data_IF_126320607095
#
_entry.id   IF_126320607095
#
_cell.length_a   1.000
_cell.length_b   1.000
_cell.length_c   1.000
_cell.angle_alpha   90.00
_cell.angle_beta   90.00
_cell.angle_gamma   90.00
#
_symmetry.space_group_name_H-M   'P 1'
#
loop_
_entity.id
_entity.type
_entity.pdbx_description
1 polymer ?
#
# COMPACT_ATOMS: atom_id res chain seq x y z
N UNK A 1 24.12 49.81 25.08
CA UNK A 1 24.06 49.09 23.93
C UNK A 1 23.80 47.99 23.44
N UNK A 2 22.35 47.68 23.59
CA UNK A 2 21.97 46.45 23.38
C UNK A 2 22.20 45.27 22.01
N UNK A 3 22.67 44.48 22.19
CA UNK A 3 23.08 43.56 21.08
C UNK A 3 22.59 42.15 21.37
N UNK A 4 20.84 42.02 20.38
CA UNK A 4 20.17 40.88 21.08
C UNK A 4 20.90 39.67 20.14
N UNK A 5 21.15 38.79 20.90
CA UNK A 5 21.56 37.25 20.03
C UNK A 5 20.25 36.63 20.12
N UNK A 6 19.37 36.83 18.89
CA UNK A 6 18.57 35.74 18.28
C UNK A 6 19.29 34.30 18.17
N UNK A 7 19.14 33.34 18.94
CA UNK A 7 19.39 32.02 18.52
C UNK A 7 18.23 31.75 17.88
N UNK A 8 18.76 31.66 16.61
CA UNK A 8 18.14 31.14 15.64
C UNK A 8 17.70 29.93 15.79
N UNK A 9 16.79 29.34 16.05
CA UNK A 9 16.14 27.86 16.47
C UNK A 9 16.04 27.41 14.89
N UNK A 10 17.33 26.29 14.87
CA UNK A 10 17.29 25.37 14.16
C UNK A 10 15.93 24.48 14.08
N UNK A 11 15.53 24.74 12.95
CA UNK A 11 14.44 23.91 12.65
C UNK A 11 14.50 22.67 12.72
N UNK A 12 14.24 21.70 14.19
CA UNK A 12 14.00 20.48 14.50
C UNK A 12 13.87 19.27 13.14
N UNK A 13 14.77 18.83 12.75
CA UNK A 13 14.64 17.91 11.77
C UNK A 13 13.79 17.09 11.80
N UNK A 14 12.99 17.09 11.78
CA UNK A 14 11.63 15.67 11.82
C UNK A 14 12.08 14.48 10.93
N UNK A 15 12.44 13.43 11.51
CA UNK A 15 11.97 12.23 10.71
C UNK A 15 13.13 11.92 9.88
N UNK A 16 14.79 11.98 10.41
CA UNK A 16 15.77 12.12 9.20
C UNK A 16 15.99 10.44 9.48
N UNK A 17 15.92 10.11 11.08
CA UNK A 17 16.65 8.53 11.20
C UNK A 17 15.64 7.90 11.00
N UNK A 18 14.47 7.73 10.69
CA UNK A 18 13.51 6.49 10.28
C UNK A 18 13.75 6.37 8.75
N UNK A 19 13.94 4.77 8.74
CA UNK A 19 13.69 4.06 7.48
C UNK A 19 12.99 3.12 7.33
N UNK A 20 12.04 2.85 6.67
CA UNK A 20 10.91 2.19 6.38
C UNK A 20 11.06 1.99 4.78
N UNK A 21 10.79 0.73 4.45
CA UNK A 21 10.75 -0.04 2.56
C UNK A 21 9.28 -0.85 3.13
N UNK A 22 8.24 -0.90 2.17
CA UNK A 22 7.22 -1.92 2.19
C UNK A 22 7.86 -3.03 1.30
N UNK A 23 7.67 -4.22 1.97
CA UNK A 23 8.24 -5.73 1.36
C UNK A 23 7.27 -6.08 1.00
N UNK A 24 6.97 -6.25 -0.24
CA UNK A 24 5.66 -6.71 -1.51
C UNK A 24 5.83 -8.88 -0.96
N UNK A 25 4.29 -9.22 -0.71
CA UNK A 25 4.75 -10.63 -0.75
C UNK A 25 4.44 -11.54 -2.19
N UNK A 26 5.38 -12.18 -1.82
CA UNK A 26 6.13 -13.19 -2.68
C UNK A 26 5.24 -14.20 -3.38
N UNK A 27 4.21 -14.93 -2.59
CA UNK A 27 3.36 -15.71 -2.79
C UNK A 27 2.91 -16.35 -3.70
N UNK A 28 1.99 -15.54 -4.28
CA UNK A 28 1.21 -15.28 -5.45
C UNK A 28 1.79 -15.64 -6.65
N UNK A 29 3.35 -14.77 -6.92
CA UNK A 29 4.15 -15.08 -7.98
C UNK A 29 4.48 -16.48 -7.82
N UNK A 30 5.45 -16.62 -6.87
CA UNK A 30 6.08 -17.91 -6.63
C UNK A 30 4.80 -18.91 -7.05
N UNK A 31 3.86 -19.07 -6.20
CA UNK A 31 2.75 -19.93 -6.67
C UNK A 31 2.41 -20.45 -8.35
N UNK A 32 2.27 -19.04 -8.77
CA UNK A 32 1.61 -19.22 -9.77
C UNK A 32 2.95 -19.28 -11.08
N UNK A 33 4.17 -18.99 -10.87
CA UNK A 33 5.29 -19.11 -12.03
C UNK A 33 5.54 -21.04 -11.35
N UNK A 34 5.19 -21.19 -10.23
CA UNK A 34 5.86 -22.87 -9.95
C UNK A 34 4.88 -23.59 -10.64
N UNK A 35 3.74 -23.10 -10.22
CA UNK A 35 2.52 -24.04 -11.27
C UNK A 35 2.51 -23.76 -12.62
N UNK A 36 2.65 -22.75 -13.68
CA UNK A 36 2.49 -23.02 -14.64
C UNK A 36 3.79 -23.24 -15.27
N UNK A 37 4.79 -23.05 -14.84
CA UNK A 37 6.26 -23.58 -15.13
C UNK A 37 6.54 -25.65 -14.77
N UNK A 38 5.61 -26.53 -13.81
CA UNK A 38 5.29 -27.43 -13.73
C UNK A 38 4.37 -28.27 -15.20
N UNK A 39 2.98 -27.49 -15.42
CA UNK A 39 2.27 -27.60 -16.37
C UNK A 39 3.17 -27.65 -17.93
N UNK A 40 3.88 -26.46 -18.00
CA UNK A 40 5.04 -26.63 -19.37
C UNK A 40 5.76 -27.64 -19.51
N UNK A 41 6.17 -28.21 -18.23
CA UNK A 41 7.24 -29.05 -18.25
C UNK A 41 6.88 -30.58 -18.35
N UNK A 42 5.64 -30.39 -17.95
CA UNK A 42 4.56 -31.95 -18.55
C UNK A 42 4.16 -32.02 -19.89
N UNK A 43 3.37 -30.63 -20.59
CA UNK A 43 3.26 -30.90 -21.51
C UNK A 43 4.52 -31.11 -22.44
N UNK A 44 5.65 -30.53 -22.38
CA UNK A 44 6.73 -30.88 -22.78
C UNK A 44 7.50 -32.48 -22.90
N UNK A 45 7.14 -33.17 -22.29
CA UNK A 45 7.90 -34.13 -21.77
C UNK A 45 6.39 -35.14 -22.62
N UNK A 46 5.51 -34.80 -22.45
CA UNK A 46 4.43 -35.72 -23.42
C UNK A 46 4.30 -35.05 -24.99
N UNK A 47 4.77 -33.95 -25.33
CA UNK A 47 4.42 -33.65 -26.58
C UNK A 47 5.55 -33.62 -27.53
N UNK A 48 6.64 -33.56 -27.16
CA UNK A 48 8.36 -33.61 -27.94
C UNK A 48 8.66 -34.71 -28.33
N UNK A 49 9.00 -35.34 -29.62
CA UNK A 49 9.71 -34.31 -30.46
C UNK A 49 8.30 -34.07 -31.54
N UNK A 50 7.11 -35.09 -30.94
CA UNK A 50 6.08 -35.11 -32.39
C UNK A 50 5.04 -34.09 -32.71
N UNK A 51 4.83 -33.66 -31.33
CA UNK A 51 3.93 -31.98 -31.74
C UNK A 51 4.45 -31.14 -31.24
N UNK A 52 5.63 -30.67 -32.03
CA UNK A 52 6.31 -29.19 -31.39
C UNK A 52 5.50 -28.13 -31.73
N UNK A 53 5.24 -28.04 -32.37
CA UNK A 53 3.93 -26.85 -33.16
C UNK A 53 2.79 -26.77 -31.69
N UNK A 54 2.34 -27.72 -31.92
CA UNK A 54 1.45 -28.05 -30.22
C UNK A 54 1.85 -27.39 -29.11
N UNK A 55 3.25 -27.70 -28.91
CA UNK A 55 3.89 -27.56 -27.46
C UNK A 55 4.10 -26.12 -27.47
N UNK A 56 4.75 -24.84 -28.94
CA UNK A 56 4.69 -23.82 -28.52
C UNK A 56 3.40 -23.00 -28.51
N UNK A 57 2.31 -23.80 -29.10
CA UNK A 57 1.07 -22.91 -28.53
C UNK A 57 0.92 -22.91 -27.27
N UNK A 58 1.02 -23.89 -26.80
CA UNK A 58 0.76 -24.14 -25.50
C UNK A 58 1.75 -23.22 -24.56
N UNK A 59 3.26 -23.23 -24.78
CA UNK A 59 3.90 -22.24 -24.21
C UNK A 59 3.76 -20.99 -24.36
N UNK A 60 3.23 -20.30 -25.69
CA UNK A 60 3.46 -19.10 -25.93
C UNK A 60 1.68 -18.54 -24.70
N UNK A 61 0.55 -19.46 -25.45
CA UNK A 61 -0.33 -19.45 -24.50
C UNK A 61 0.23 -18.99 -22.59
N UNK A 62 0.91 -19.93 -22.30
CA UNK A 62 0.97 -20.06 -21.19
C UNK A 62 1.84 -19.02 -20.34
N UNK A 63 2.86 -18.19 -21.34
CA UNK A 63 3.82 -17.20 -21.44
C UNK A 63 2.34 -15.77 -21.21
N UNK A 64 1.23 -16.28 -22.23
CA UNK A 64 0.47 -15.29 -21.70
C UNK A 64 -0.45 -14.80 -20.41
N UNK A 65 -0.72 -16.10 -20.01
CA UNK A 65 -0.94 -16.52 -18.39
C UNK A 65 -0.01 -16.13 -17.72
N UNK A 66 1.04 -15.87 -17.39
CA UNK A 66 2.12 -15.88 -16.29
C UNK A 66 1.93 -14.75 -16.58
N UNK A 67 2.05 -13.69 -17.86
CA UNK A 67 1.90 -12.10 -17.97
C UNK A 67 0.90 -11.69 -17.58
N UNK A 68 -0.23 -11.86 -17.49
CA UNK A 68 -1.67 -11.67 -16.65
C UNK A 68 -1.79 -11.52 -15.69
N UNK A 69 -1.65 -12.78 -15.17
CA UNK A 69 -1.68 -13.09 -13.68
C UNK A 69 -0.56 -12.55 -12.83
N UNK A 70 0.33 -12.37 -12.93
CA UNK A 70 1.86 -11.55 -12.60
C UNK A 70 1.65 -10.19 -13.09
N UNK A 71 1.08 -9.26 -14.22
CA UNK A 71 0.84 -8.01 -14.79
C UNK A 71 0.92 -7.13 -13.40
N UNK A 72 -0.09 -7.55 -12.80
CA UNK A 72 -0.70 -6.33 -11.58
C UNK A 72 0.35 -6.41 -9.93
N UNK A 73 0.69 -7.64 -10.01
CA UNK A 73 1.99 -7.59 -8.72
C UNK A 73 3.06 -7.34 -9.06
N UNK A 74 3.55 -7.18 -10.41
CA UNK A 74 4.87 -6.74 -11.23
C UNK A 74 4.82 -5.41 -11.26
N UNK A 75 3.51 -4.89 -11.60
CA UNK A 75 3.43 -3.30 -11.64
C UNK A 75 3.40 -2.77 -10.08
N UNK A 76 2.66 -3.13 -9.48
CA UNK A 76 2.88 -2.81 -7.70
C UNK A 76 4.59 -2.51 -7.33
N UNK A 77 5.48 -3.79 -7.60
CA UNK A 77 6.46 -3.93 -7.20
C UNK A 77 7.15 -2.83 -7.82
N UNK A 78 7.05 -2.45 -8.76
CA UNK A 78 8.05 -1.47 -9.71
C UNK A 78 7.21 -0.29 -8.78
N UNK A 79 6.16 0.30 -8.93
CA UNK A 79 5.20 1.25 -9.29
C UNK A 79 4.67 1.83 -7.86
N UNK A 80 4.42 0.92 -7.06
CA UNK A 80 3.80 1.09 -5.77
C UNK A 80 4.16 0.60 -4.43
N UNK A 81 5.57 1.52 -4.06
CA UNK A 81 6.84 0.93 -3.00
C UNK A 81 6.51 1.83 -1.81
N UNK A 82 6.28 1.78 -0.72
CA UNK A 82 6.20 2.77 -0.22
C UNK A 82 7.08 2.70 0.31
N UNK A 83 7.68 3.75 0.89
CA UNK A 83 9.52 4.29 1.31
C UNK A 83 9.22 5.36 2.38
N UNK A 84 9.75 5.45 3.60
CA UNK A 84 9.86 6.16 4.80
C UNK A 84 11.26 6.58 4.73
N UNK A 85 11.75 7.70 3.99
CA UNK A 85 13.63 7.90 4.17
C UNK A 85 13.88 9.44 4.35
N UNK A 86 14.89 10.22 5.20
CA UNK A 86 14.97 11.43 5.51
C UNK A 86 13.95 12.45 5.54
N UNK A 87 12.70 11.68 6.54
CA UNK A 87 11.91 12.81 6.32
C UNK A 87 10.85 12.86 5.40
N UNK A 88 10.81 12.35 4.22
CA UNK A 88 10.01 11.90 3.17
C UNK A 88 9.48 10.47 3.30
N UNK A 89 8.08 10.57 2.88
CA UNK A 89 7.20 8.88 2.67
C UNK A 89 7.10 9.30 1.26
N UNK A 90 7.72 8.44 0.69
CA UNK A 90 6.95 8.19 -0.94
C UNK A 90 6.35 6.37 -1.04
N UNK A 91 5.05 7.23 -1.24
CA UNK A 91 3.99 6.09 -1.65
C UNK A 91 4.05 6.42 -3.37
N UNK A 92 4.47 5.72 -3.94
CA UNK A 92 4.30 5.10 -5.67
C UNK A 92 5.25 6.22 -5.74
N UNK A 93 4.55 6.65 -7.05
CA UNK A 93 5.11 8.08 -7.25
C UNK A 93 5.16 9.59 -6.79
N UNK A 94 4.45 8.99 -5.61
CA UNK A 94 4.17 10.42 -4.72
C UNK A 94 5.25 10.17 -3.74
N UNK A 95 5.31 11.99 -3.20
CA UNK A 95 6.55 12.08 -2.31
C UNK A 95 5.76 13.32 -1.17
N UNK A 96 6.10 12.93 -0.19
CA UNK A 96 5.29 13.75 1.27
C UNK A 96 6.26 14.00 2.14
N UNK A 97 6.56 15.05 2.88
CA UNK A 97 7.08 15.91 3.29
C UNK A 97 6.37 15.33 5.16
N UNK A 98 7.56 14.55 5.96
CA UNK A 98 6.75 13.81 7.07
C UNK A 98 6.29 14.59 7.79
N UNK A 99 6.92 16.03 7.63
CA UNK A 99 6.63 17.01 8.78
C UNK A 99 5.86 17.74 8.12
N UNK A 100 4.46 17.19 7.04
CA UNK A 100 3.12 18.38 6.51
C UNK A 100 2.40 17.14 6.66
N UNK A 101 2.48 15.88 7.33
CA UNK A 101 1.64 15.22 8.00
C UNK A 101 1.38 15.36 9.91
N UNK A 102 0.14 15.54 9.86
CA UNK A 102 -0.48 15.59 11.60
C UNK A 102 -0.37 14.57 12.29
N UNK A 103 0.92 14.73 13.45
CA UNK A 103 0.97 13.49 14.40
C UNK A 103 -0.22 12.78 14.88
N UNK A 104 -1.12 13.70 15.10
CA UNK A 104 -2.16 13.42 16.23
C UNK A 104 -3.46 12.23 14.93
N UNK A 105 -3.20 12.98 14.06
CA UNK A 105 -4.01 12.08 12.72
C UNK A 105 -3.04 10.98 12.35
N UNK A 106 -1.95 10.40 12.60
CA UNK A 106 -1.26 9.07 12.14
C UNK A 106 -1.14 8.66 14.00
N UNK A 107 -1.49 9.34 15.00
CA UNK A 107 -1.74 7.74 16.15
C UNK A 107 -3.26 8.11 16.03
N UNK A 108 -4.31 8.98 15.79
CA UNK A 108 -5.70 8.49 15.70
C UNK A 108 -5.82 7.16 14.44
N UNK A 109 -5.15 7.20 13.71
CA UNK A 109 -5.19 6.12 12.63
C UNK A 109 -4.67 4.92 13.01
N UNK A 110 -3.79 4.52 14.12
CA UNK A 110 -3.82 3.55 14.78
C UNK A 110 -4.34 2.86 15.57
N UNK A 111 -5.11 4.06 16.21
CA UNK A 111 -6.02 3.29 17.18
C UNK A 111 -7.34 2.93 16.55
N UNK A 112 -7.59 2.91 15.12
CA UNK A 112 -8.93 2.34 14.61
C UNK A 112 -8.96 0.95 13.92
N UNK A 113 -9.82 0.21 14.08
CA UNK A 113 -9.83 -1.04 13.85
C UNK A 113 -9.37 -0.94 12.28
N UNK A 114 -8.79 -2.61 11.94
CA UNK A 114 -8.21 -2.79 10.35
C UNK A 114 -10.19 -2.76 9.76
N UNK A 115 -9.69 -2.70 8.31
CA UNK A 115 -10.60 -3.48 7.56
C UNK A 115 -10.89 -4.59 7.79
N UNK A 116 -10.73 -5.75 8.27
CA UNK A 116 -11.41 -6.45 8.84
C UNK A 116 -12.18 -6.70 9.84
N UNK A 117 -11.34 -6.04 10.65
CA UNK A 117 -12.60 -5.58 12.15
C UNK A 117 -13.55 -4.80 11.82
N UNK A 118 -13.11 -3.88 11.30
CA UNK A 118 -14.75 -3.17 10.63
C UNK A 118 -15.59 -3.71 9.82
N UNK A 119 -15.44 -4.56 8.74
CA UNK A 119 -16.23 -5.85 8.14
C UNK A 119 -16.87 -6.61 9.08
N UNK A 120 -16.16 -6.62 9.98
CA UNK A 120 -16.92 -7.92 11.40
C UNK A 120 -17.50 -7.59 12.55
N UNK A 121 -17.28 -6.10 12.27
CA UNK A 121 -17.96 -5.09 13.33
C UNK A 121 -19.40 -5.24 12.73
N UNK A 122 -19.44 -4.74 11.08
CA UNK A 122 -20.59 -4.83 10.28
C UNK A 122 -21.81 -6.09 10.47
N UNK A 123 -21.06 -7.03 10.35
CA UNK A 123 -21.49 -8.41 10.05
C UNK A 123 -22.83 -8.80 11.09
N UNK A 124 -22.48 -7.92 12.08
CA UNK A 124 -23.43 -8.19 13.54
C UNK A 124 -24.87 -6.92 13.23
N UNK A 125 -24.56 -6.16 12.61
CA UNK A 125 -25.69 -4.78 12.85
C UNK A 125 -26.68 -4.40 11.93
N UNK A 126 -28.11 -3.89 12.43
CA UNK A 126 -29.04 -4.07 11.74
C UNK A 126 -29.22 -3.23 10.29
N UNK A 127 -29.92 -3.42 9.48
CA UNK A 127 -29.94 -2.34 8.21
C UNK A 127 -30.33 -0.98 8.88
N UNK A 128 -30.93 -0.07 9.58
CA UNK A 128 -30.86 0.98 10.23
C UNK A 128 -29.63 1.56 10.19
N UNK A 129 -28.94 0.75 11.19
CA UNK A 129 -27.51 1.18 11.59
C UNK A 129 -26.50 1.06 10.34
N UNK A 130 -26.27 0.19 9.49
CA UNK A 130 -26.04 0.65 8.31
C UNK A 130 -26.50 1.46 7.58
N UNK A 131 -27.89 1.70 7.43
CA UNK A 131 -28.02 2.95 6.66
C UNK A 131 -27.42 4.23 7.20
N UNK A 132 -27.13 4.22 8.78
CA UNK A 132 -26.94 5.27 9.37
C UNK A 132 -25.40 5.42 9.09
N UNK A 133 -24.84 4.62 9.64
CA UNK A 133 -22.99 4.38 9.31
C UNK A 133 -22.70 5.23 7.70
N UNK A 134 -23.90 4.49 6.61
CA UNK A 134 -23.62 4.74 5.24
C UNK A 134 -23.86 6.49 5.01
N UNK A 135 -24.76 7.16 5.84
CA UNK A 135 -25.24 8.34 5.58
C UNK A 135 -24.41 9.01 6.09
N UNK A 136 -23.38 9.06 7.22
CA UNK A 136 -22.41 9.76 7.85
C UNK A 136 -21.38 9.43 7.40
N UNK A 137 -20.84 8.71 6.49
CA UNK A 137 -19.97 8.29 5.10
C UNK A 137 -19.93 9.12 4.10
N UNK A 138 -21.16 9.26 3.49
CA UNK A 138 -21.26 9.95 2.40
C UNK A 138 -21.49 11.61 2.90
N UNK A 139 -21.47 12.18 4.30
CA UNK A 139 -21.18 13.40 4.64
C UNK A 139 -19.56 13.78 4.59
N UNK A 140 -18.67 13.31 4.56
CA UNK A 140 -17.43 13.04 5.18
C UNK A 140 -16.45 13.13 3.56
N UNK A 141 -15.62 13.93 3.48
CA UNK A 141 -14.85 14.65 2.04
C UNK A 141 -14.30 13.55 1.94
N UNK A 142 -13.97 12.04 0.87
CA UNK A 142 -13.73 11.07 0.23
C UNK A 142 -12.08 11.87 0.37
N UNK A 143 -11.28 10.86 1.33
CA UNK A 143 -9.66 10.85 0.87
C UNK A 143 -8.95 10.86 -0.31
N UNK A 144 -7.64 11.56 -0.47
CA UNK A 144 -7.24 11.40 -1.85
C UNK A 144 -6.82 9.95 -1.77
N UNK A 145 -6.42 9.03 -2.52
CA UNK A 145 -5.81 8.34 -2.75
C UNK A 145 -4.29 8.84 -3.05
N UNK A 146 -3.38 8.34 -2.33
CA UNK A 146 -2.20 8.75 -2.49
C UNK A 146 -1.22 7.33 -3.39
N UNK A 147 -0.28 7.61 -4.42
CA UNK A 147 -0.22 6.52 -5.17
C UNK A 147 -0.56 5.63 -5.81
N UNK A 148 -1.85 5.82 -6.16
CA UNK A 148 -2.69 4.69 -7.00
C UNK A 148 -3.78 5.65 -7.65
N UNK A 149 -3.81 4.74 -9.06
CA UNK A 149 -4.61 5.76 -10.12
C UNK A 149 -6.47 5.34 -10.00
N UNK A 150 -6.97 4.00 -9.15
CA UNK A 150 -8.06 4.17 -9.14
C UNK A 150 -8.55 3.66 -7.76
N UNK A 151 -8.15 2.45 -7.10
CA UNK A 151 -8.64 2.03 -5.97
C UNK A 151 -7.79 1.62 -5.04
N UNK A 152 -7.78 0.56 -3.46
CA UNK A 152 -7.28 0.26 -3.09
C UNK A 152 -7.59 -1.66 -3.46
N UNK A 153 -6.28 -2.38 -3.46
CA UNK A 153 -6.38 -3.16 -4.31
C UNK A 153 -6.30 -4.27 -3.64
N UNK A 154 -7.22 -5.46 -3.51
CA UNK A 154 -7.65 -6.51 -3.01
C UNK A 154 -6.19 -7.46 -2.32
N UNK A 155 -6.04 -7.33 -0.75
CA UNK A 155 -5.64 -7.77 0.17
C UNK A 155 -4.34 -6.61 0.85
N UNK A 156 -4.78 -5.65 0.86
CA UNK A 156 -4.13 -4.43 0.96
C UNK A 156 -5.18 -3.73 2.17
N UNK A 157 -4.77 -3.03 3.09
CA UNK A 157 -5.43 -2.26 4.01
C UNK A 157 -5.37 -0.96 3.73
N UNK A 158 -6.41 -0.10 4.23
CA UNK A 158 -6.65 1.07 4.45
C UNK A 158 -6.30 1.78 5.30
N UNK A 159 -5.29 3.23 4.94
CA UNK A 159 -5.01 3.74 5.88
C UNK A 159 -4.85 5.03 5.25
N UNK A 160 -5.81 6.05 6.58
CA UNK A 160 -6.01 7.21 6.06
C UNK A 160 -5.35 8.65 7.27
N UNK A 161 -4.68 9.00 6.42
CA UNK A 161 -3.65 10.43 7.85
C UNK A 161 -4.16 11.61 7.00
N UNK A 162 -3.62 12.38 8.00
CA UNK A 162 -4.40 14.46 7.49
C UNK A 162 -3.12 14.83 7.87
N UNK A 163 -2.87 15.87 6.56
CA UNK A 163 -2.05 16.75 6.73
C UNK A 163 -2.03 17.54 7.79
N UNK A 164 -1.16 18.54 7.97
CA UNK A 164 -1.73 19.94 8.98
C UNK A 164 -2.33 20.75 8.46
N UNK A 165 -2.20 20.65 6.87
CA UNK A 165 -3.27 21.74 5.89
C UNK A 165 -4.84 21.36 5.93
N UNK A 166 -5.19 20.16 6.78
CA UNK A 166 -6.55 19.16 6.69
C UNK A 166 -6.74 18.67 5.43
N UNK A 167 -5.84 18.30 4.36
CA UNK A 167 -6.13 17.16 3.55
C UNK A 167 -6.22 15.79 4.34
N UNK A 168 -7.14 14.95 3.52
CA UNK A 168 -6.76 13.86 4.27
C UNK A 168 -6.42 12.54 3.27
N UNK A 169 -5.33 12.04 3.03
CA UNK A 169 -4.73 10.85 2.25
C UNK A 169 -4.85 10.02 2.81
N UNK A 170 -5.42 9.13 1.46
CA UNK A 170 -5.66 7.80 1.83
C UNK A 170 -4.25 7.06 0.85
N UNK A 171 -3.31 5.56 1.81
CA UNK A 171 -2.41 5.25 1.64
C UNK A 171 -2.80 3.58 1.67
N UNK A 172 -2.37 3.27 0.16
CA UNK A 172 -2.68 1.72 0.71
C UNK A 172 -1.58 0.50 1.00
N UNK A 173 -1.98 -0.50 1.80
CA UNK A 173 -0.57 -1.08 2.47
C UNK A 173 -0.75 -2.35 2.76
N UNK A 174 -0.27 -2.90 2.67
CA UNK A 174 0.07 -4.60 3.07
C UNK A 174 0.40 -4.65 4.77
N UNK A 175 1.01 -3.39 5.31
CA UNK A 175 1.58 -3.51 6.72
C UNK A 175 1.16 -2.46 7.11
N UNK A 176 -0.16 -2.48 7.46
CA UNK A 176 -0.56 -1.51 8.33
C UNK A 176 -0.06 -0.86 9.76
N UNK A 177 0.37 -1.83 10.37
CA UNK A 177 1.20 -1.30 11.97
C UNK A 177 2.34 -1.28 11.40
N UNK A 178 3.14 -1.81 10.65
CA UNK A 178 4.78 -1.52 10.61
C UNK A 178 4.68 0.47 10.11
N UNK A 179 3.80 0.30 9.36
CA UNK A 179 3.73 1.85 8.80
C UNK A 179 3.59 2.91 9.14
N UNK A 180 2.49 2.81 10.08
CA UNK A 180 1.99 3.37 10.90
C UNK A 180 3.01 3.58 12.24
N UNK A 181 3.49 2.62 12.86
CA UNK A 181 4.69 2.57 13.41
C UNK A 181 5.87 3.40 13.16
N UNK A 182 5.99 2.92 11.84
CA UNK A 182 7.13 4.24 11.64
C UNK A 182 7.10 5.43 11.19
N UNK A 183 5.36 5.92 10.64
CA UNK A 183 4.89 6.94 10.29
C UNK A 183 5.34 7.91 11.94
N UNK A 184 4.64 7.13 13.33
CA UNK A 184 3.98 7.88 14.80
C UNK A 184 5.93 8.03 14.65
N UNK A 185 7.22 7.36 14.65
CA UNK A 185 8.29 7.36 14.83
C UNK A 185 8.99 8.75 14.21
N UNK A 186 8.50 8.78 13.35
CA UNK A 186 9.33 9.99 11.60
C UNK A 186 8.38 10.91 12.32
N UNK A 187 7.31 11.13 13.20
CA UNK A 187 6.36 12.47 13.47
C UNK A 187 6.70 13.30 15.23
N UNK A 188 7.62 12.02 15.54
CA UNK A 188 8.15 12.78 17.24
C UNK A 188 9.22 12.96 17.24
N UNK A 189 10.13 12.22 16.37
CA UNK A 189 11.83 12.50 16.42
C UNK A 189 11.88 14.21 15.37
#
# INVERSE_FOLDING_TARGET
>A
MESGQGGAEEPLRHGVAVMYEEKLPRRWTLVTVTVLTVWVVHQGAVLLPEESTVFLVILAFTGLLALVLNAVPLSKRVYHRIRLQGGQLTVGRETIAVDSLSSDSVLEAREQPSDAEFAASLAGRSREELAEIRRKSRTASAPRLVGGGWSVPLGMEEVVVETVGGESLLIATHDRGALLDALARACRT
#
